data_IF_782664808238
#
_entry.id   IF_782664808238
#
_cell.length_a   1.000
_cell.length_b   1.000
_cell.length_c   1.000
_cell.angle_alpha   90.00
_cell.angle_beta   90.00
_cell.angle_gamma   90.00
#
_symmetry.space_group_name_H-M   'P 1'
#
loop_
_entity.id
_entity.type
_entity.pdbx_description
1 polymer ?
#
# COMPACT_ATOMS: atom_id res chain seq x y z
N UNK A 1 -14.80 19.13 -10.04
CA UNK A 1 -13.38 19.66 -11.21
C UNK A 1 -12.37 18.89 -10.61
N UNK A 2 -11.37 18.26 -11.27
CA UNK A 2 -10.13 17.56 -10.77
C UNK A 2 -9.27 18.45 -10.98
N UNK A 3 -8.34 18.79 -9.67
CA UNK A 3 -7.08 19.04 -10.07
C UNK A 3 -6.14 18.47 -10.85
N UNK A 4 -5.13 19.67 -11.77
CA UNK A 4 -4.98 19.23 -12.88
C UNK A 4 -3.25 18.50 -12.72
N UNK A 5 -2.58 17.77 -11.55
CA UNK A 5 -2.20 17.40 -10.95
C UNK A 5 -2.82 16.00 -10.90
N UNK A 6 -4.02 16.22 -10.11
CA UNK A 6 -4.86 14.34 -10.21
C UNK A 6 -5.12 14.06 -11.55
N UNK A 7 -5.26 14.95 -12.67
CA UNK A 7 -6.15 14.84 -14.38
C UNK A 7 -4.61 13.80 -14.94
N UNK A 8 -3.22 14.80 -14.75
CA UNK A 8 -1.72 13.98 -14.95
C UNK A 8 -2.03 12.78 -14.28
N UNK A 9 -2.02 12.46 -12.94
CA UNK A 9 -1.38 11.35 -12.68
C UNK A 9 -2.42 10.07 -12.70
N UNK A 10 -3.53 10.53 -13.41
CA UNK A 10 -4.46 9.76 -13.23
C UNK A 10 -4.00 8.37 -14.04
N UNK A 11 -3.85 8.87 -15.63
CA UNK A 11 -3.15 7.59 -16.37
C UNK A 11 -2.15 6.44 -15.74
N UNK A 12 -1.68 6.89 -14.85
CA UNK A 12 -0.33 5.92 -14.16
C UNK A 12 -1.06 5.91 -13.21
N UNK A 13 -2.47 6.36 -11.95
CA UNK A 13 -2.89 5.92 -11.19
C UNK A 13 -3.33 3.68 -11.93
N UNK A 14 -3.81 4.04 -13.33
CA UNK A 14 -4.60 2.54 -13.28
C UNK A 14 -3.38 1.54 -13.28
N UNK A 15 -2.08 1.90 -13.36
CA UNK A 15 -1.02 0.95 -13.24
C UNK A 15 -0.78 0.81 -11.65
N UNK A 16 -0.44 1.87 -10.99
CA UNK A 16 -0.48 2.03 -9.81
C UNK A 16 -1.09 0.98 -8.63
N UNK A 17 -2.15 1.65 -9.13
CA UNK A 17 -3.31 0.94 -8.34
C UNK A 17 -3.84 -0.81 -8.56
N UNK A 18 -2.71 -1.38 -9.02
CA UNK A 18 -2.46 -2.59 -9.58
C UNK A 18 -1.34 -3.27 -7.84
N UNK A 19 -1.04 -2.11 -7.41
CA UNK A 19 -0.07 -2.75 -6.44
C UNK A 19 -0.98 -1.92 -5.15
N UNK A 20 -1.02 -0.71 -5.33
CA UNK A 20 -1.29 0.27 -4.15
C UNK A 20 -2.80 0.63 -4.18
N UNK A 21 -3.68 -0.85 -2.89
CA UNK A 21 -4.92 -0.47 -2.89
C UNK A 21 -5.25 -1.14 -1.42
N UNK A 22 -6.04 -0.59 -1.50
CA UNK A 22 -6.75 -1.02 0.03
C UNK A 22 -7.41 -2.44 -0.27
N UNK A 23 -6.53 -3.63 0.85
CA UNK A 23 -7.49 -4.88 0.76
C UNK A 23 -8.62 -5.02 0.85
N UNK A 24 -9.77 -5.99 0.41
CA UNK A 24 -10.76 -6.07 0.18
C UNK A 24 -11.04 -7.49 0.85
N UNK A 25 -9.95 -8.39 0.74
CA UNK A 25 -10.20 -9.88 0.58
C UNK A 25 -9.00 -10.38 1.29
N UNK A 26 -9.00 -11.13 1.77
CA UNK A 26 -7.66 -12.41 2.49
C UNK A 26 -6.64 -12.20 1.48
N UNK A 27 -7.31 -12.82 0.04
CA UNK A 27 -6.63 -12.65 -0.63
C UNK A 27 -5.75 -11.81 -1.02
N UNK A 28 -6.34 -10.18 -1.01
CA UNK A 28 -5.46 -8.94 -1.79
C UNK A 28 -4.68 -9.01 -0.73
N UNK A 29 -4.92 -9.33 0.83
CA UNK A 29 -4.24 -8.73 1.89
C UNK A 29 -2.96 -9.61 1.36
N UNK A 30 -3.25 -10.71 1.95
CA UNK A 30 -2.11 -11.65 1.32
C UNK A 30 -0.89 -11.01 0.25
N UNK A 31 -1.65 -11.04 -0.69
CA UNK A 31 -0.75 -10.23 -1.91
C UNK A 31 -0.23 -9.01 -1.97
N UNK A 32 -0.92 -8.51 -0.97
CA UNK A 32 -0.49 -6.62 -0.33
C UNK A 32 1.19 -6.71 0.55
N UNK A 33 0.97 -8.40 1.40
CA UNK A 33 1.98 -8.09 2.13
C UNK A 33 2.93 -8.61 1.20
N UNK A 34 3.15 -9.66 0.43
CA UNK A 34 4.13 -9.93 -0.18
C UNK A 34 4.54 -8.95 -0.93
N UNK A 35 3.94 -7.66 -1.74
CA UNK A 35 4.57 -6.52 -2.07
C UNK A 35 5.31 -5.75 -1.68
N UNK A 36 4.76 -5.80 -0.09
CA UNK A 36 5.45 -5.20 0.82
C UNK A 36 6.86 -5.44 1.62
N UNK A 37 6.88 -7.15 1.74
CA UNK A 37 8.30 -8.13 1.41
C UNK A 37 8.82 -7.24 0.85
N UNK A 38 8.27 -7.52 -0.41
CA UNK A 38 9.39 -7.13 -1.33
C UNK A 38 9.74 -6.16 -1.86
N UNK A 39 9.44 -5.15 -1.47
CA UNK A 39 9.78 -3.72 -1.55
C UNK A 39 10.86 -3.49 -0.21
N UNK A 40 10.30 -3.99 0.83
CA UNK A 40 11.44 -3.77 1.82
C UNK A 40 12.21 -4.51 1.70
N UNK A 41 12.77 -5.66 1.07
CA UNK A 41 13.87 -6.07 0.33
C UNK A 41 14.65 -5.07 -0.75
N UNK A 42 14.00 -4.72 -1.41
CA UNK A 42 14.26 -3.77 -2.20
C UNK A 42 15.07 -2.32 -1.97
N UNK A 43 14.60 -1.87 -1.25
CA UNK A 43 14.85 -0.58 -0.61
C UNK A 43 15.85 -0.54 0.51
N UNK A 44 15.46 -1.77 1.80
CA UNK A 44 16.38 -1.85 2.58
C UNK A 44 16.24 -0.41 3.76
N UNK A 45 16.96 0.65 4.32
CA UNK A 45 16.85 1.63 4.89
C UNK A 45 16.97 2.92 4.04
N UNK A 46 17.05 2.60 2.75
CA UNK A 46 16.98 3.60 1.88
C UNK A 46 16.23 4.92 2.47
N UNK A 47 15.82 5.74 2.64
CA UNK A 47 15.10 6.92 3.13
C UNK A 47 14.49 7.87 1.88
N UNK A 48 15.81 7.91 1.16
CA UNK A 48 15.37 8.79 -0.43
C UNK A 48 15.23 8.12 -1.53
N UNK A 49 15.10 6.31 -1.53
CA UNK A 49 14.74 5.78 -2.48
C UNK A 49 13.50 6.01 -2.91
N UNK A 50 13.18 6.14 -4.36
CA UNK A 50 12.14 6.35 -5.20
C UNK A 50 10.89 6.00 -4.55
N UNK A 51 11.13 4.67 -4.11
CA UNK A 51 9.73 4.15 -3.66
C UNK A 51 9.50 3.89 -1.96
N UNK A 52 10.04 4.41 -1.42
CA UNK A 52 10.05 4.93 -0.09
C UNK A 52 8.62 4.66 0.35
N UNK A 53 7.91 6.25 -0.15
CA UNK A 53 6.88 6.50 0.04
C UNK A 53 6.05 5.30 -0.21
N UNK A 54 6.04 5.01 -1.49
CA UNK A 54 5.04 3.34 -1.91
C UNK A 54 5.22 2.82 -0.92
N UNK A 55 6.61 2.27 -0.16
CA UNK A 55 6.45 1.08 0.92
C UNK A 55 5.33 1.40 1.75
N UNK A 56 5.84 2.89 2.53
CA UNK A 56 5.25 2.95 3.48
C UNK A 56 3.45 3.59 3.87
N UNK A 57 2.98 3.74 2.60
CA UNK A 57 1.59 4.04 2.27
C UNK A 57 1.16 2.59 2.48
N UNK A 58 1.76 1.60 1.28
CA UNK A 58 1.18 0.25 1.42
C UNK A 58 1.12 -0.18 2.54
N UNK A 59 1.91 -0.50 3.71
CA UNK A 59 1.98 -0.68 5.08
C UNK A 59 0.94 -0.11 6.07
N UNK A 60 0.36 1.25 5.40
CA UNK A 60 -0.70 1.51 6.10
C UNK A 60 -1.77 1.46 5.73
N UNK A 61 -1.96 0.88 4.30
CA UNK A 61 -3.01 0.19 4.49
C UNK A 61 -3.29 -1.50 4.30
N UNK A 62 -2.00 -2.10 4.78
CA UNK A 62 -2.13 -3.22 5.17
C UNK A 62 -2.39 -2.78 6.87
N UNK A 63 -2.07 -2.00 7.45
CA UNK A 63 -2.45 -1.98 8.84
C UNK A 63 -3.76 -1.63 8.86
N UNK A 64 -4.81 -1.25 8.24
CA UNK A 64 -5.71 -0.56 8.12
C UNK A 64 -6.92 -1.91 7.69
N UNK A 65 -6.28 -2.65 7.12
CA UNK A 65 -7.26 -4.59 6.85
C UNK A 65 -7.27 -4.97 7.90
N UNK A 66 -5.83 -5.01 8.72
CA UNK A 66 -5.55 -5.70 9.50
C UNK A 66 -6.41 -5.73 10.52
N UNK A 67 -6.28 -3.66 11.29
CA UNK A 67 -7.55 -3.46 12.17
C UNK A 67 -8.78 -3.88 11.76
N UNK A 68 -9.19 -3.94 10.91
CA UNK A 68 -10.31 -4.15 10.71
C UNK A 68 -10.89 -5.21 10.72
N UNK A 69 -9.89 -6.05 10.44
CA UNK A 69 -10.21 -7.89 10.46
C UNK A 69 -9.56 -8.54 11.40
N UNK A 70 -9.10 -8.49 12.41
CA UNK A 70 -8.37 -8.79 13.85
C UNK A 70 -8.56 -7.73 14.81
N UNK A 71 -10.21 -7.25 15.17
CA UNK A 71 -10.06 -6.05 16.30
C UNK A 71 -9.75 -6.59 17.68
N UNK A 72 -10.46 -8.21 17.59
CA UNK A 72 -9.85 -8.76 19.03
C UNK A 72 -8.58 -9.13 19.44
N UNK A 73 -8.04 -9.31 19.05
CA UNK A 73 -6.80 -9.56 19.25
C UNK A 73 -5.93 -8.50 19.34
N UNK A 74 -6.06 -7.15 18.80
CA UNK A 74 -5.79 -6.12 19.10
C UNK A 74 -6.41 -5.29 20.12
N UNK A 75 -7.63 -5.34 20.89
CA UNK A 75 -8.00 -4.70 21.33
C UNK A 75 -8.07 -5.65 23.28
N UNK A 76 -6.93 -4.71 23.94
CA UNK A 76 -6.90 -5.74 25.49
C UNK A 76 -8.03 -5.10 26.27
#
# INVERSE_FOLDING_TARGET
MLDTKIEQATPHWIEVSKILYLPHSEKEYQEAVRLLDNLIDTIGEDENHPLASLMEILGVLIEKYEDEHVPEITKI
#
